data_IF_603312730773
#
_entry.id   IF_603312730773
#
_cell.length_a   1.000
_cell.length_b   1.000
_cell.length_c   1.000
_cell.angle_alpha   90.00
_cell.angle_beta   90.00
_cell.angle_gamma   90.00
#
_symmetry.space_group_name_H-M   'P 1'
#
loop_
_entity.id
_entity.type
_entity.pdbx_description
1 polymer ?
#
# COMPACT_ATOMS: atom_id res chain seq x y z
N UNK A 1 -9.69 -15.30 12.46
CA UNK A 1 -9.17 -14.06 11.55
C UNK A 1 -9.53 -12.42 12.88
N UNK A 2 -8.31 -12.03 12.82
CA UNK A 2 -7.78 -11.09 13.80
C UNK A 2 -8.49 -10.11 13.38
N UNK A 3 -8.36 -9.31 15.16
CA UNK A 3 -9.81 -8.12 14.79
C UNK A 3 -9.27 -6.71 13.65
N UNK A 4 -7.52 -6.81 13.52
CA UNK A 4 -6.87 -5.62 12.17
C UNK A 4 -7.59 -6.30 10.75
N UNK A 5 -7.68 -7.42 10.46
CA UNK A 5 -8.37 -8.22 9.28
C UNK A 5 -9.68 -7.11 9.11
N UNK A 6 -10.55 -7.39 10.16
CA UNK A 6 -12.07 -6.79 9.90
C UNK A 6 -11.59 -5.56 9.68
N UNK A 7 -11.08 -5.06 9.82
CA UNK A 7 -10.65 -3.18 10.48
C UNK A 7 -10.55 -2.72 8.77
N UNK A 8 -9.37 -3.75 8.31
CA UNK A 8 -8.55 -3.22 7.15
C UNK A 8 -10.19 -3.30 6.02
N UNK A 9 -10.90 -4.36 6.11
CA UNK A 9 -11.99 -4.74 5.43
C UNK A 9 -13.52 -3.75 5.31
N UNK A 10 -13.26 -2.84 6.75
CA UNK A 10 -14.32 -1.83 6.76
C UNK A 10 -13.63 -0.43 6.10
N UNK A 11 -12.31 -0.64 5.56
CA UNK A 11 -11.63 1.02 4.87
C UNK A 11 -11.94 0.52 3.24
N UNK A 12 -12.30 -0.41 2.74
CA UNK A 12 -12.81 -0.75 1.07
C UNK A 12 -13.87 0.27 0.80
N UNK A 13 -13.69 1.06 -0.11
CA UNK A 13 -14.23 1.88 -0.79
C UNK A 13 -15.59 0.73 -1.49
N UNK A 14 -16.99 1.37 -1.63
CA UNK A 14 -17.97 0.61 -2.31
C UNK A 14 -17.48 0.65 -4.07
N UNK A 15 -16.65 1.26 -4.32
CA UNK A 15 -16.40 1.66 -6.05
C UNK A 15 -15.12 1.39 -6.37
N UNK A 16 -14.42 0.84 -5.30
CA UNK A 16 -13.52 0.44 -5.57
C UNK A 16 -13.11 -1.57 -6.18
N UNK A 17 -12.49 -0.88 -7.57
CA UNK A 17 -12.64 -2.40 -8.10
C UNK A 17 -11.81 -3.20 -7.76
N UNK A 18 -11.51 -4.60 -8.06
CA UNK A 18 -10.89 -5.60 -7.46
C UNK A 18 -9.11 -5.36 -7.37
N UNK A 19 -8.95 -4.70 -8.32
CA UNK A 19 -7.68 -4.80 -8.14
C UNK A 19 -6.59 -3.68 -7.96
N UNK A 20 -7.46 -2.77 -7.56
CA UNK A 20 -7.48 -1.28 -6.92
C UNK A 20 -7.29 -1.79 -5.01
N UNK A 21 -8.27 -2.53 -5.37
CA UNK A 21 -8.91 -3.25 -3.63
C UNK A 21 -7.16 -3.99 -3.01
N UNK A 22 -6.99 -5.12 -4.11
CA UNK A 22 -6.22 -6.07 -3.46
C UNK A 22 -4.55 -5.23 -3.40
N UNK A 23 -4.20 -3.92 -4.43
CA UNK A 23 -3.16 -3.42 -3.81
C UNK A 23 -3.41 -2.31 -2.88
N UNK A 24 -4.34 -2.11 -2.50
CA UNK A 24 -4.31 -1.03 -1.52
C UNK A 24 -4.42 -2.20 -0.38
N UNK A 25 -5.33 -2.87 -0.28
CA UNK A 25 -5.38 -3.80 0.62
C UNK A 25 -4.02 -4.47 1.39
N UNK A 26 -3.10 -4.71 0.69
CA UNK A 26 -1.43 -4.70 0.90
C UNK A 26 -0.72 -4.29 1.75
N UNK A 27 -1.17 -2.45 0.92
CA UNK A 27 -0.86 -0.94 1.61
C UNK A 27 -1.06 -1.19 2.86
N UNK A 28 -2.27 -1.40 3.16
CA UNK A 28 -3.31 -0.99 4.62
C UNK A 28 -2.33 -2.21 5.36
N UNK A 29 -2.49 -3.68 4.86
CA UNK A 29 -2.16 -4.59 6.02
C UNK A 29 -0.68 -4.83 6.47
N UNK A 30 0.37 -3.77 5.32
CA UNK A 30 1.61 -4.19 5.67
C UNK A 30 1.85 -2.86 6.49
N UNK A 31 1.30 -1.49 6.83
CA UNK A 31 2.12 -0.39 7.56
C UNK A 31 0.61 -0.39 8.55
N UNK A 32 -0.13 -1.00 8.60
CA UNK A 32 -1.17 -1.07 9.58
C UNK A 32 -0.99 -0.28 11.39
N UNK A 33 -0.09 -0.94 11.39
CA UNK A 33 0.65 -0.55 12.94
C UNK A 33 1.56 0.61 13.02
N UNK A 34 2.03 0.48 12.15
CA UNK A 34 3.07 2.10 11.89
C UNK A 34 3.20 2.72 11.33
N UNK A 35 1.62 3.27 11.21
CA UNK A 35 0.66 4.26 10.85
C UNK A 35 -0.02 4.85 11.76
N UNK A 36 -0.87 6.06 11.73
CA UNK A 36 -1.87 6.54 12.08
C UNK A 36 -3.22 6.02 11.31
N UNK A 37 -4.71 5.82 11.99
CA UNK A 37 -5.62 5.58 11.04
C UNK A 37 -5.70 6.70 9.53
N UNK A 38 -5.70 7.46 10.27
CA UNK A 38 -5.95 8.72 9.18
C UNK A 38 -4.77 9.06 8.34
N UNK A 39 -3.39 8.94 8.46
CA UNK A 39 -2.57 8.84 7.50
C UNK A 39 -2.47 7.44 6.67
N UNK A 40 -2.45 6.54 7.43
CA UNK A 40 -2.60 5.11 6.54
C UNK A 40 -3.79 5.28 5.35
N UNK A 41 -5.21 5.77 5.86
CA UNK A 41 -6.12 5.95 4.81
C UNK A 41 -5.66 6.87 3.99
N UNK A 42 -5.32 7.97 4.02
CA UNK A 42 -4.61 9.12 2.76
C UNK A 42 -3.59 8.26 1.79
N UNK A 43 -2.43 7.97 2.73
CA UNK A 43 -1.07 7.45 1.98
C UNK A 43 -1.88 5.65 0.83
N UNK A 44 -2.66 5.28 1.44
CA UNK A 44 -3.11 4.02 0.66
C UNK A 44 -3.60 4.53 -0.77
N UNK A 45 -4.76 6.01 -0.60
CA UNK A 45 -4.78 6.14 -1.51
C UNK A 45 -4.17 6.72 -2.11
N UNK A 46 -3.10 7.77 -1.90
CA UNK A 46 -2.31 8.46 -2.90
C UNK A 46 -1.43 7.20 -3.23
N UNK A 47 -0.91 6.36 -2.91
CA UNK A 47 -0.06 5.00 -3.15
C UNK A 47 -0.83 4.28 -4.36
N UNK A 48 -2.11 4.12 -4.52
CA UNK A 48 -3.01 3.41 -5.84
C UNK A 48 -3.09 4.44 -6.65
N UNK A 49 -2.91 5.92 -6.69
CA UNK A 49 -3.00 6.70 -7.62
C UNK A 49 -1.95 7.36 -8.36
N UNK A 50 -0.71 6.77 -7.68
CA UNK A 50 0.38 6.76 -8.17
C UNK A 50 0.83 5.72 -8.84
N UNK A 51 0.41 4.81 -8.60
CA UNK A 51 1.03 3.28 -9.10
C UNK A 51 0.10 2.70 -10.17
N UNK A 52 -1.31 2.88 -10.15
CA UNK A 52 -2.25 2.41 -11.15
C UNK A 52 -2.39 3.42 -12.08
N UNK A 53 -2.64 4.93 -12.09
CA UNK A 53 -2.98 6.30 -12.58
C UNK A 53 -1.79 6.69 -13.06
N UNK A 54 -0.84 6.90 -12.61
CA UNK A 54 0.14 7.93 -12.60
C UNK A 54 0.08 8.95 -11.95
N UNK A 55 -0.64 9.03 -11.05
CA UNK A 55 -0.87 10.92 -10.72
C UNK A 55 0.63 11.08 -9.29
N UNK A 56 0.91 12.04 -9.78
CA UNK A 56 2.08 12.92 -9.12
C UNK A 56 1.54 13.66 -7.49
N UNK A 57 1.94 14.01 -6.79
CA UNK A 57 2.09 14.43 -5.66
C UNK A 57 3.07 15.51 -5.53
N UNK A 58 3.10 16.20 -4.23
CA UNK A 58 4.01 16.99 -3.45
C UNK A 58 5.23 16.18 -2.67
N UNK A 59 6.64 16.60 -3.43
CA UNK A 59 7.71 15.71 -2.93
C UNK A 59 7.40 15.10 -1.58
N UNK A 60 6.74 15.76 -0.91
CA UNK A 60 7.21 15.29 0.97
C UNK A 60 6.19 14.54 0.90
N UNK A 61 4.82 14.23 0.57
CA UNK A 61 4.09 13.29 -0.05
C UNK A 61 4.36 11.53 -0.87
N UNK A 62 5.76 12.25 -2.28
CA UNK A 62 6.02 11.36 -2.77
C UNK A 62 7.14 10.23 -2.01
N UNK A 63 7.72 11.31 -1.15
CA UNK A 63 8.77 10.24 -0.38
C UNK A 63 8.12 9.71 0.55
N UNK A 64 7.01 10.23 1.14
CA UNK A 64 6.23 9.13 2.03
C UNK A 64 5.87 8.22 0.73
N UNK A 65 5.01 7.87 0.21
CA UNK A 65 4.32 7.20 -0.92
C UNK A 65 5.60 5.85 -0.80
N UNK A 66 6.63 6.33 -1.38
CA UNK A 66 8.39 5.69 -1.99
C UNK A 66 8.49 4.67 -0.44
N UNK A 67 8.78 5.47 0.47
CA UNK A 67 9.04 4.46 1.63
C UNK A 67 7.88 3.44 2.50
N UNK A 68 6.60 3.88 2.52
CA UNK A 68 5.83 3.06 3.11
C UNK A 68 5.42 1.91 1.42
N UNK A 69 5.27 2.67 0.61
CA UNK A 69 4.69 1.78 -0.32
C UNK A 69 5.70 0.56 -1.33
N UNK A 70 6.92 0.79 -0.24
CA UNK A 70 8.29 -0.25 -1.12
C UNK A 70 7.95 -2.02 -1.09
N UNK A 71 8.05 -2.20 -2.11
CA UNK A 71 7.51 -4.04 -2.04
C UNK A 71 5.88 -4.25 -2.26
N UNK A 72 5.34 -3.15 -1.77
CA UNK A 72 3.99 -3.51 -1.87
C UNK A 72 3.55 -4.03 -3.30
N UNK A 73 3.94 -3.38 -4.33
CA UNK A 73 3.38 -3.66 -5.49
C UNK A 73 4.29 -5.67 -5.96
N UNK A 74 5.17 -5.64 -5.96
CA UNK A 74 5.97 -7.12 -5.80
C UNK A 74 5.64 -7.99 -5.10
N UNK A 75 4.61 -7.76 -3.86
CA UNK A 75 3.78 -8.36 -3.07
C UNK A 75 3.07 -8.87 -3.37
N UNK A 76 2.47 -8.57 -4.35
CA UNK A 76 0.93 -8.54 -4.87
C UNK A 76 1.09 -9.28 -5.88
N UNK A 77 2.37 -8.68 -7.36
CA UNK A 77 2.23 -9.36 -8.80
C UNK A 77 2.86 -10.50 -8.79
N UNK A 78 4.20 -10.32 -7.69
CA UNK A 78 5.16 -11.33 -7.88
C UNK A 78 5.29 -12.56 -6.89
N UNK A 79 4.26 -12.74 -5.96
CA UNK A 79 4.07 -13.57 -5.32
C UNK A 79 5.62 -13.87 -4.64
N UNK A 80 5.88 -13.56 -3.15
CA UNK A 80 6.91 -14.11 -2.38
C UNK A 80 8.13 -14.97 -2.99
N UNK A 81 8.36 -13.53 -4.02
CA UNK A 81 10.19 -14.08 -4.49
C UNK A 81 10.94 -13.88 -3.20
N UNK A 82 11.75 -14.75 -2.80
CA UNK A 82 12.76 -14.55 -1.99
C UNK A 82 13.62 -13.72 -2.23
N UNK A 83 13.36 -12.25 -1.59
CA UNK A 83 14.15 -11.30 -1.33
C UNK A 83 15.48 -11.41 -0.69
N UNK A 84 16.00 -11.80 -0.87
CA UNK A 84 17.54 -12.01 -0.99
C UNK A 84 18.16 -10.24 -1.28
N UNK A 85 18.48 -9.49 -0.45
CA UNK A 85 18.50 -8.34 -1.29
C UNK A 85 19.83 -8.28 -1.82
N UNK A 86 19.56 -7.72 -2.75
CA UNK A 86 20.40 -7.34 -4.32
C UNK A 86 21.45 -6.25 -3.09
N UNK A 87 22.48 -6.51 -2.25
CA UNK A 87 23.32 -5.59 -2.03
C UNK A 87 24.63 -5.49 -3.51
N UNK A 88 24.37 -4.22 -3.94
CA UNK A 88 25.51 -4.33 -4.83
C UNK A 88 26.09 -3.30 -4.25
N UNK A 89 26.89 -3.85 -4.38
CA UNK A 89 28.85 -3.67 -3.72
C UNK A 89 29.00 -1.88 -4.37
#
# INVERSE_FOLDING_TARGET
MTDRTKDIETMRRTFENPTEWRVRKAFLEKNYNALDRERLIILSNCFINHELYGCGYPEKIMSEIRKWGDGVIDSVYMGKADFAALHIK
#
